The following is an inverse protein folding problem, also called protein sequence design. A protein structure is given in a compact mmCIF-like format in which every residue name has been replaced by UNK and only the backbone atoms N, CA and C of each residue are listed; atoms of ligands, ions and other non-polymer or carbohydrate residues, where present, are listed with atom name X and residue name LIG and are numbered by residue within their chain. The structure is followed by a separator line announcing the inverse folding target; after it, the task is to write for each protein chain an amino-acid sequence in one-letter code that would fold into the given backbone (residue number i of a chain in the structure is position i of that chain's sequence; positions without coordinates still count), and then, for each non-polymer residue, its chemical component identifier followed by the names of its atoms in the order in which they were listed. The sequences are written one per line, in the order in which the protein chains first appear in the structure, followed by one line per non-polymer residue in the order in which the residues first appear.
data_IF_014852334138
#
_entry.id   IF_014852334138
#
_cell.length_a   1.000
_cell.length_b   1.000
_cell.length_c   1.000
_cell.angle_alpha   90.00
_cell.angle_beta   90.00
_cell.angle_gamma   90.00
#
_symmetry.space_group_name_H-M   'P 1'
#
loop_
_entity.id
_entity.type
_entity.pdbx_description
1 polymer ?
#
# COMPACT_ATOMS: atom_id res chain seq x y z
N UNK A 1 2.21 -37.59 1.46
CA UNK A 1 1.41 -36.40 0.52
C UNK A 1 1.54 -34.92 1.12
N UNK A 2 2.32 -34.28 0.99
CA UNK A 2 1.89 -32.84 2.22
C UNK A 2 0.90 -32.09 1.27
N UNK A 3 -0.03 -31.86 2.17
CA UNK A 3 -1.12 -31.03 1.49
C UNK A 3 -0.96 -29.45 1.87
N UNK A 4 -0.68 -28.96 0.86
CA UNK A 4 -0.27 -27.40 1.45
C UNK A 4 -1.62 -26.90 1.10
N UNK A 5 -2.42 -26.05 1.51
CA UNK A 5 -3.25 -25.26 1.08
C UNK A 5 -2.59 -23.78 1.21
N UNK A 6 -2.93 -23.17 -0.03
CA UNK A 6 -2.38 -21.61 -0.17
C UNK A 6 -3.73 -20.83 -0.59
N UNK A 7 -3.98 -20.10 0.80
CA UNK A 7 -4.97 -18.82 0.96
C UNK A 7 -4.64 -17.42 0.37
N UNK A 8 -5.34 -16.62 -0.03
CA UNK A 8 -5.05 -15.33 -0.47
C UNK A 8 -5.40 -14.15 0.92
N UNK A 9 -4.53 -13.53 1.31
CA UNK A 9 -5.22 -12.36 2.20
C UNK A 9 -5.00 -11.62 1.57
N UNK A 10 -5.95 -10.13 2.02
CA UNK A 10 -5.52 -9.43 1.48
C UNK A 10 -5.86 -7.94 2.66
N UNK A 11 -4.70 -7.40 3.11
CA UNK A 11 -4.47 -6.27 4.02
C UNK A 11 -4.08 -5.13 3.25
N UNK A 12 -4.53 -3.59 3.10
CA UNK A 12 -4.08 -2.43 2.60
C UNK A 12 -4.18 -2.85 1.16
N UNK A 13 -4.28 -3.47 0.28
CA UNK A 13 -4.28 -3.23 -0.96
C UNK A 13 -3.11 -4.20 -1.09
N UNK A 14 -2.51 -4.93 -0.30
CA UNK A 14 -1.22 -5.99 -0.46
C UNK A 14 -1.80 -7.15 -0.21
N UNK A 15 -1.59 -8.30 -1.50
CA UNK A 15 -2.23 -9.50 -1.55
C UNK A 15 -1.03 -9.94 -0.62
N UNK A 16 -0.77 -11.25 0.14
CA UNK A 16 0.51 -11.89 0.96
C UNK A 16 -0.86 -13.16 0.45
N UNK A 17 0.58 -14.45 0.60
CA UNK A 17 -0.23 -15.63 0.85
C UNK A 17 -0.12 -16.47 2.42
N UNK A 18 -0.81 -16.93 2.86
CA UNK A 18 -1.75 -17.72 3.77
C UNK A 18 -1.57 -19.37 3.30
N UNK A 19 -0.26 -19.59 4.08
CA UNK A 19 0.16 -20.82 4.16
C UNK A 19 -0.22 -21.85 5.07
N UNK A 20 -1.64 -22.98 4.91
CA UNK A 20 -2.00 -23.60 5.58
C UNK A 20 -1.83 -25.02 6.01
N UNK A 21 -0.08 -25.94 6.58
CA UNK A 21 0.09 -27.25 6.70
C UNK A 21 -0.60 -27.97 7.04
N UNK A 22 -1.20 -29.16 6.44
CA UNK A 22 -1.34 -30.06 6.92
C UNK A 22 -0.70 -31.16 7.86
N UNK A 23 -0.79 -31.89 8.65
CA UNK A 23 -0.08 -32.94 9.27
C UNK A 23 1.24 -33.14 8.30
N UNK A 24 2.48 -32.58 8.58
CA UNK A 24 3.73 -33.48 8.22
C UNK A 24 4.04 -34.53 8.50
N UNK A 25 3.88 -35.23 7.67
CA UNK A 25 4.67 -36.80 7.92
C UNK A 25 5.69 -37.37 7.11
N UNK A 26 6.70 -36.74 7.81
CA UNK A 26 7.91 -37.10 6.95
C UNK A 26 8.02 -38.46 6.98
N UNK A 27 8.68 -38.93 5.23
CA UNK A 27 8.20 -40.32 4.98
C UNK A 27 9.98 -40.32 4.51
N UNK A 28 10.50 -41.33 5.18
CA UNK A 28 11.83 -41.79 4.82
C UNK A 28 11.51 -42.88 3.37
N UNK A 29 12.33 -42.23 2.42
CA UNK A 29 11.89 -43.36 1.18
C UNK A 29 12.37 -44.67 1.49
N UNK A 30 12.61 -45.15 1.94
CA UNK A 30 12.84 -46.45 2.33
C UNK A 30 12.31 -47.31 3.42
N UNK A 31 12.16 -48.62 3.65
CA UNK A 31 11.53 -49.12 4.71
C UNK A 31 11.98 -48.54 5.95
N UNK A 32 11.32 -48.34 6.73
CA UNK A 32 11.73 -47.66 8.19
C UNK A 32 12.31 -48.12 9.47
N UNK A 33 12.25 -49.86 8.81
CA UNK A 33 13.61 -50.75 9.72
C UNK A 33 14.87 -50.42 9.70
N UNK A 34 15.53 -49.89 7.92
CA UNK A 34 16.87 -49.91 7.30
C UNK A 34 17.50 -48.83 7.55
N UNK A 35 16.82 -47.91 8.31
CA UNK A 35 17.58 -46.62 8.19
C UNK A 35 18.20 -46.28 9.44
N UNK A 36 19.21 -45.34 9.52
CA UNK A 36 19.99 -45.45 10.54
C UNK A 36 19.30 -44.60 11.78
N UNK A 37 19.23 -44.80 12.81
CA UNK A 37 18.55 -44.61 14.22
C UNK A 37 18.88 -42.42 14.50
N UNK A 38 19.74 -42.09 14.02
CA UNK A 38 19.78 -40.99 13.65
C UNK A 38 19.59 -40.16 12.17
N UNK A 39 19.15 -40.86 11.58
CA UNK A 39 18.36 -40.54 10.47
C UNK A 39 16.84 -39.72 10.87
N UNK A 40 16.39 -41.14 11.73
CA UNK A 40 15.03 -41.48 11.86
C UNK A 40 14.20 -39.63 12.90
N UNK A 41 15.55 -40.05 13.88
CA UNK A 41 15.85 -38.25 14.91
C UNK A 41 15.79 -37.43 13.82
N UNK A 42 16.19 -37.01 12.97
CA UNK A 42 16.48 -35.68 12.16
C UNK A 42 14.91 -35.59 11.98
N UNK A 43 14.82 -36.58 11.01
CA UNK A 43 13.33 -36.31 10.18
C UNK A 43 12.14 -36.29 11.14
N UNK A 44 12.18 -36.39 12.58
CA UNK A 44 11.20 -35.87 13.77
C UNK A 44 11.55 -34.94 13.45
N UNK A 45 12.71 -34.25 13.91
CA UNK A 45 12.88 -32.98 14.70
C UNK A 45 12.50 -32.12 13.52
N UNK A 46 13.28 -32.42 12.20
CA UNK A 46 12.66 -31.17 10.57
C UNK A 46 11.15 -31.30 10.56
N UNK A 47 9.98 -32.31 10.83
CA UNK A 47 8.71 -32.46 11.10
C UNK A 47 8.48 -31.39 12.18
N UNK A 48 9.07 -31.39 13.38
CA UNK A 48 8.81 -30.56 13.97
C UNK A 48 8.47 -28.92 14.18
N UNK A 49 9.89 -28.77 13.68
CA UNK A 49 10.40 -27.25 13.17
C UNK A 49 9.58 -26.22 11.72
N UNK A 50 9.33 -27.34 10.75
CA UNK A 50 8.97 -27.27 9.63
C UNK A 50 7.30 -26.18 9.39
N UNK A 51 6.86 -26.07 10.74
CA UNK A 51 5.17 -25.32 11.11
C UNK A 51 6.08 -24.10 11.07
N UNK A 52 7.21 -24.04 11.91
CA UNK A 52 7.44 -22.85 12.56
C UNK A 52 8.45 -21.66 11.65
N UNK A 53 9.00 -23.08 10.94
CA UNK A 53 9.42 -22.12 10.05
C UNK A 53 8.51 -21.34 8.79
N UNK A 54 7.61 -22.07 8.32
CA UNK A 54 6.86 -21.64 7.30
C UNK A 54 5.73 -20.78 7.83
N UNK A 55 5.77 -20.47 9.23
CA UNK A 55 5.40 -19.31 9.94
C UNK A 55 6.00 -18.01 9.70
N UNK A 56 6.97 -18.45 10.32
CA UNK A 56 8.18 -17.22 9.77
C UNK A 56 8.36 -16.59 8.53
N UNK A 57 8.60 -17.67 7.69
CA UNK A 57 8.57 -17.25 6.46
C UNK A 57 7.50 -16.30 5.69
N UNK A 58 6.27 -16.68 6.30
CA UNK A 58 5.21 -16.11 5.66
C UNK A 58 5.02 -14.84 6.58
N UNK A 59 4.97 -14.65 8.03
CA UNK A 59 5.25 -12.95 8.23
C UNK A 59 6.64 -11.91 7.71
N UNK A 60 7.58 -12.95 7.77
CA UNK A 60 8.68 -11.93 6.98
C UNK A 60 8.40 -11.41 5.23
N UNK A 61 7.57 -12.29 4.57
CA UNK A 61 6.99 -11.84 3.31
C UNK A 61 6.02 -10.77 3.02
N UNK A 62 5.11 -10.93 4.52
CA UNK A 62 3.77 -10.39 4.76
C UNK A 62 4.70 -8.62 5.29
N UNK A 63 5.86 -8.58 6.41
CA UNK A 63 6.32 -7.24 6.39
C UNK A 63 6.88 -6.72 5.38
N UNK A 64 7.48 -7.57 4.19
CA UNK A 64 8.38 -6.66 3.06
C UNK A 64 7.79 -6.40 2.32
N UNK A 65 6.25 -7.09 1.86
CA UNK A 65 5.48 -6.02 1.34
C UNK A 65 4.58 -4.89 1.68
N UNK A 66 4.09 -5.21 2.91
CA UNK A 66 3.65 -3.74 4.06
C UNK A 66 4.89 -2.71 3.85
N UNK A 67 5.91 -3.24 4.10
CA UNK A 67 6.87 -1.98 4.05
C UNK A 67 7.30 -1.38 2.35
N UNK A 68 7.09 -1.89 1.24
CA UNK A 68 7.28 -1.02 0.43
C UNK A 68 6.03 -0.38 -0.22
N UNK A 69 4.61 -0.85 0.26
CA UNK A 69 3.06 0.22 0.34
C UNK A 69 3.42 1.48 1.22
N UNK A 70 4.01 0.92 2.13
CA UNK A 70 3.99 2.16 3.17
C UNK A 70 4.79 3.54 2.44
N UNK A 71 6.16 2.70 1.86
CA UNK A 71 6.75 3.22 0.89
C UNK A 71 6.56 4.29 0.41
N UNK A 72 5.32 3.67 -0.78
CA UNK A 72 4.54 4.30 -2.13
C UNK A 72 3.70 5.13 -1.35
N UNK A 73 2.88 5.14 -0.55
CA UNK A 73 2.07 5.61 0.71
C UNK A 73 3.02 7.18 0.99
N UNK A 74 3.92 6.93 1.32
CA UNK A 74 4.88 7.79 2.24
C UNK A 74 5.07 9.26 1.00
N UNK A 75 5.53 8.47 0.12
CA UNK A 75 5.73 9.28 -1.38
C UNK A 75 4.59 9.84 -1.79
N UNK A 76 3.81 9.40 -1.64
CA UNK A 76 2.56 9.90 -2.34
C UNK A 76 1.85 11.14 -1.64
N UNK A 77 2.05 10.93 0.16
CA UNK A 77 1.87 11.93 1.51
C UNK A 77 2.79 13.28 0.54
N UNK A 78 4.42 13.03 0.66
CA UNK A 78 5.15 13.82 0.37
C UNK A 78 4.55 14.75 -1.15
N UNK A 79 4.39 14.11 -1.88
CA UNK A 79 4.04 14.99 -3.03
C UNK A 79 2.42 15.50 -3.27
N UNK A 80 1.66 15.51 -2.15
CA UNK A 80 0.65 16.07 -1.84
C UNK A 80 1.21 16.91 -0.96
N UNK A 81 1.54 17.04 0.17
CA UNK A 81 2.17 18.13 1.12
C UNK A 81 2.97 19.13 -0.02
N UNK A 82 4.16 18.70 -0.18
CA UNK A 82 4.92 19.64 -1.12
C UNK A 82 5.36 20.43 -2.40
N UNK A 83 3.70 19.57 -2.98
CA UNK A 83 3.54 20.01 -4.52
C UNK A 83 2.21 20.35 -4.63
N UNK A 84 1.45 19.43 -4.47
CA UNK A 84 0.15 19.39 -5.35
C UNK A 84 -0.96 20.82 -4.21
N UNK A 85 -0.60 20.62 -2.93
CA UNK A 85 -1.37 21.57 -2.41
C UNK A 85 -0.97 22.53 -2.14
N UNK A 86 0.56 23.02 -1.94
CA UNK A 86 1.20 24.38 -2.89
C UNK A 86 0.53 25.48 -3.79
N UNK A 87 0.63 23.99 -5.03
CA UNK A 87 0.09 24.50 -6.46
C UNK A 87 -1.46 24.69 -6.47
N UNK A 88 -2.28 24.13 -5.84
CA UNK A 88 -3.31 24.71 -5.84
C UNK A 88 -3.98 25.80 -4.93
N UNK A 89 -2.86 26.21 -3.58
CA UNK A 89 -3.62 27.41 -3.16
C UNK A 89 -3.32 28.52 -3.76
N UNK A 90 -1.82 28.11 -4.33
CA UNK A 90 -1.74 29.30 -5.57
C UNK A 90 -2.74 29.55 -6.99
N UNK A 91 -2.84 28.72 -7.03
CA UNK A 91 -4.57 28.19 -8.30
C UNK A 91 -5.19 29.39 -7.96
N UNK A 92 -5.83 28.49 -6.72
CA UNK A 92 -6.95 29.16 -6.00
C UNK A 92 -6.83 31.02 -5.61
N UNK A 93 -5.47 31.26 -5.22
CA UNK A 93 -5.44 32.97 -5.25
C UNK A 93 -5.83 33.52 -6.14
N UNK A 94 -4.80 33.20 -7.45
CA UNK A 94 -4.70 33.56 -9.10
C UNK A 94 -6.35 34.03 -9.43
N UNK A 95 -7.14 32.96 -9.00
CA UNK A 95 -8.82 32.69 -9.20
C UNK A 95 -9.22 33.98 -8.77
N UNK A 96 -8.90 33.87 -7.81
CA UNK A 96 -9.74 35.15 -6.81
C UNK A 96 -9.25 36.56 -7.15
N UNK A 97 -8.40 36.69 -7.40
CA UNK A 97 -7.22 37.62 -8.12
C UNK A 97 -7.81 38.51 -9.63
N UNK A 98 -8.35 37.11 -10.11
CA UNK A 98 -8.32 37.62 -11.68
C UNK A 98 -10.08 38.17 -11.10
N UNK A 99 -10.89 37.35 -10.37
CA UNK A 99 -12.59 37.60 -10.63
C UNK A 99 -12.25 38.68 -9.57
N UNK A 100 -11.79 39.60 -8.79
CA UNK A 100 -11.70 40.90 -8.08
C UNK A 100 -11.38 41.86 -9.09
N UNK A 101 -10.54 41.89 -9.85
CA UNK A 101 -9.84 42.17 -10.94
C UNK A 101 -11.12 43.04 -12.17
N UNK A 102 -11.63 41.85 -12.84
CA UNK A 102 -13.03 41.60 -13.54
C UNK A 102 -13.99 42.86 -12.94
N UNK A 103 -14.32 42.61 -12.16
CA UNK A 103 -15.45 42.95 -11.21
C UNK A 103 -15.34 45.08 -10.76
N UNK A 104 -13.56 44.84 -10.76
CA UNK A 104 -13.28 46.15 -10.37
C UNK A 104 -13.28 46.98 -11.79
N UNK A 105 -13.31 45.98 -13.14
CA UNK A 105 -13.34 46.77 -14.51
C UNK A 105 -14.27 46.63 -14.70
N UNK A 106 -15.51 46.30 -14.39
CA UNK A 106 -17.51 46.06 -14.65
C UNK A 106 -17.53 47.60 -14.23
N UNK A 107 -17.12 47.48 -12.64
CA UNK A 107 -17.74 48.19 -11.58
C UNK A 107 -17.42 49.99 -12.27
N UNK A 108 -16.08 50.05 -13.10
CA UNK A 108 -15.83 51.32 -13.38
C UNK A 108 -16.12 51.96 -14.54
N UNK A 109 -16.58 50.46 -15.40
CA UNK A 109 -16.98 50.87 -16.67
C UNK A 109 -18.88 51.66 -16.48
N UNK A 110 -19.60 51.07 -15.75
CA UNK A 110 -20.98 51.41 -14.89
C UNK A 110 -20.53 52.27 -14.59
N UNK A 111 -19.44 53.35 -13.66
CA UNK A 111 -19.57 54.58 -13.50
C UNK A 111 -19.14 55.32 -14.32
N UNK A 112 -18.62 55.36 -15.53
CA UNK A 112 -18.40 55.78 -16.58
C UNK A 112 -19.83 56.25 -17.34
N UNK A 113 -20.72 54.97 -17.54
CA UNK A 113 -21.38 54.83 -18.11
C UNK A 113 -22.55 55.42 -17.41
N UNK A 114 -22.75 55.31 -16.33
CA UNK A 114 -23.93 56.36 -15.30
C UNK A 114 -23.43 58.10 -15.74
N UNK A 115 -22.08 58.52 -15.67
CA UNK A 115 -21.80 59.53 -15.96
C UNK A 115 -22.38 60.63 -17.06
N UNK A 116 -22.23 59.44 -18.21
CA UNK A 116 -22.20 59.94 -19.64
C UNK A 116 -23.87 60.27 -19.64
N UNK A 117 -24.44 59.49 -18.86
CA UNK A 117 -26.09 59.44 -18.90
C UNK A 117 -26.63 61.20 -18.36
N UNK A 118 -26.07 60.94 -17.07
CA UNK A 118 -26.47 62.50 -16.14
C UNK A 118 -25.54 63.80 -17.05
N UNK A 119 -24.82 63.68 -17.59
CA UNK A 119 -23.86 65.06 -18.69
C UNK A 119 -25.39 65.54 -19.11
N UNK A 120 -26.54 64.76 -19.80
CA UNK A 120 -26.57 64.62 -21.16
C UNK A 120 -28.31 65.18 -20.36
#
# INVERSE_FOLDING_TARGET
KTTMAVEIKNQFGVQFPLFTVGKVEPRLGGSAATAPLAARGLVKAVGETFPDLLFLAQTEKEIELLAEEIEKTRRRVNALEYNLIPALQETSKDIVLKLEERDRSERTTLMKVKDIIQVR
#
